data_IF_003586805340
#
_entry.id   IF_003586805340
#
_cell.length_a   1.000
_cell.length_b   1.000
_cell.length_c   1.000
_cell.angle_alpha   90.00
_cell.angle_beta   90.00
_cell.angle_gamma   90.00
#
_symmetry.space_group_name_H-M   'P 1'
#
loop_
_entity.id
_entity.type
_entity.pdbx_description
1 polymer ?
#
# COMPACT_ATOMS: atom_id res chain seq x y z
N UNK A 1 11.30 -9.36 29.32
CA UNK A 1 10.72 -9.74 28.01
C UNK A 1 9.70 -10.07 27.74
N UNK A 2 8.40 -8.95 27.40
CA UNK A 2 7.21 -9.17 27.09
C UNK A 2 6.87 -9.68 25.88
N UNK A 3 5.79 -11.11 26.08
CA UNK A 3 5.35 -11.76 25.32
C UNK A 3 4.02 -11.44 24.97
N UNK A 4 3.17 -11.45 24.30
CA UNK A 4 2.08 -10.78 24.04
C UNK A 4 1.16 -12.63 23.60
N UNK A 5 0.61 -12.34 24.42
CA UNK A 5 0.00 -14.04 24.90
C UNK A 5 -1.44 -13.93 24.00
N UNK A 6 -1.65 -15.02 22.77
CA UNK A 6 -2.94 -14.50 22.20
C UNK A 6 -3.79 -15.90 22.28
N UNK A 7 -5.14 -16.20 22.06
CA UNK A 7 -5.67 -17.49 22.47
C UNK A 7 -5.69 -18.31 21.01
N UNK A 8 -5.70 -17.64 19.62
CA UNK A 8 -5.84 -18.27 18.69
C UNK A 8 -5.16 -17.38 17.62
N UNK A 9 -4.56 -17.81 16.63
CA UNK A 9 -4.16 -17.13 15.50
C UNK A 9 -4.62 -17.54 14.45
N UNK A 10 -5.96 -16.69 13.96
CA UNK A 10 -6.75 -16.81 13.00
C UNK A 10 -6.42 -16.74 11.54
N UNK A 11 -5.17 -16.62 11.57
CA UNK A 11 -4.06 -17.22 9.97
C UNK A 11 -2.99 -16.44 9.89
N UNK A 12 -2.01 -16.69 9.30
CA UNK A 12 -1.09 -15.55 8.40
C UNK A 12 -1.19 -15.05 6.93
N UNK A 13 -1.82 -14.13 6.51
CA UNK A 13 -1.29 -13.33 5.43
C UNK A 13 -0.37 -13.06 4.56
N UNK A 14 0.71 -14.02 4.08
CA UNK A 14 1.61 -13.92 3.64
C UNK A 14 1.71 -13.12 2.16
N UNK A 15 1.87 -12.03 1.78
CA UNK A 15 1.92 -11.58 0.73
C UNK A 15 3.35 -11.29 0.30
N UNK A 16 3.29 -12.15 -1.26
CA UNK A 16 4.40 -11.48 -1.86
C UNK A 16 4.25 -10.43 -2.37
N UNK A 17 4.96 -9.38 -2.28
CA UNK A 17 4.76 -8.11 -2.78
C UNK A 17 5.94 -7.82 -3.71
N UNK A 18 5.46 -7.90 -5.09
CA UNK A 18 6.75 -7.52 -6.17
C UNK A 18 6.62 -6.53 -6.25
N UNK A 19 7.84 -5.70 -6.31
CA UNK A 19 7.87 -4.04 -6.89
C UNK A 19 7.43 -3.98 -8.33
N UNK A 20 6.81 -3.20 -8.69
CA UNK A 20 6.54 -2.53 -10.18
C UNK A 20 7.59 -1.42 -10.56
N UNK A 21 7.93 -1.84 -11.18
CA UNK A 21 9.02 -0.69 -11.88
C UNK A 21 8.38 0.08 -12.85
N UNK A 22 9.10 1.50 -13.23
CA UNK A 22 7.97 2.40 -14.02
C UNK A 22 6.58 3.07 -13.99
N UNK A 23 6.36 2.78 -13.14
CA UNK A 23 5.32 3.84 -12.94
C UNK A 23 5.28 5.37 -12.30
N UNK A 24 6.68 5.79 -12.70
CA UNK A 24 7.11 7.29 -12.66
C UNK A 24 6.52 7.67 -11.53
N UNK A 25 6.88 9.10 -11.88
CA UNK A 25 6.10 10.07 -10.60
C UNK A 25 4.54 10.40 -10.55
N UNK A 26 3.45 9.77 -10.13
CA UNK A 26 2.47 10.01 -10.28
C UNK A 26 2.14 10.35 -8.34
N UNK A 27 1.50 11.82 -8.66
CA UNK A 27 1.27 12.85 -7.52
C UNK A 27 0.24 11.69 -6.67
N UNK A 28 0.01 11.84 -5.58
CA UNK A 28 -0.62 10.91 -4.68
C UNK A 28 -0.45 9.42 -4.65
N UNK A 29 0.74 8.78 -5.45
CA UNK A 29 0.79 7.33 -5.64
C UNK A 29 2.67 7.24 -4.97
N UNK A 30 3.06 6.63 -4.03
CA UNK A 30 4.64 6.30 -3.74
C UNK A 30 4.85 5.15 -4.23
N UNK A 31 3.81 4.32 -5.01
CA UNK A 31 4.41 3.28 -5.93
C UNK A 31 3.37 2.03 -5.88
N UNK A 32 3.58 1.08 -6.62
CA UNK A 32 3.02 -0.13 -6.42
C UNK A 32 3.73 -1.67 -6.59
N UNK A 33 2.57 -2.44 -6.25
CA UNK A 33 3.30 -4.11 -6.49
C UNK A 33 2.27 -5.09 -7.16
N UNK A 34 3.16 -6.06 -7.92
CA UNK A 34 2.45 -7.23 -7.98
C UNK A 34 1.88 -8.20 -7.48
N UNK A 35 0.91 -8.86 -6.71
CA UNK A 35 0.28 -9.67 -5.59
C UNK A 35 0.68 -11.21 -6.73
N UNK A 36 0.45 -11.85 -5.81
CA UNK A 36 0.56 -12.96 -6.13
C UNK A 36 -0.52 -13.91 -7.04
N UNK A 37 -1.58 -13.52 -7.24
CA UNK A 37 -2.81 -13.34 -8.31
C UNK A 37 -2.76 -12.83 -9.28
N UNK A 38 -1.54 -12.17 -9.24
CA UNK A 38 -1.54 -10.83 -10.92
C UNK A 38 -1.68 -9.85 -10.88
N UNK A 39 -2.59 -9.49 -9.78
CA UNK A 39 -3.64 -8.49 -9.78
C UNK A 39 -2.58 -7.09 -9.18
N UNK A 40 -2.58 -6.01 -9.89
CA UNK A 40 -1.86 -4.40 -9.50
C UNK A 40 -2.60 -3.69 -8.06
N UNK A 41 -1.71 -3.91 -7.10
CA UNK A 41 -1.68 -2.59 -5.87
C UNK A 41 -1.15 -1.42 -5.96
N UNK A 42 -1.84 -0.40 -5.69
CA UNK A 42 -0.88 0.99 -5.33
C UNK A 42 -0.73 0.98 -4.28
N UNK A 43 0.48 1.88 -4.02
CA UNK A 43 0.55 2.32 -2.35
C UNK A 43 0.57 4.14 -2.63
N UNK A 44 -0.34 4.21 -1.96
CA UNK A 44 -0.90 5.55 -1.84
C UNK A 44 -0.25 6.62 -0.79
N UNK A 45 0.05 7.83 -1.43
CA UNK A 45 0.57 9.08 -0.23
C UNK A 45 -0.52 9.51 0.00
N UNK A 46 -0.77 9.56 1.32
CA UNK A 46 -2.31 10.18 1.55
C UNK A 46 -2.22 11.56 1.77
N UNK A 47 -0.81 12.13 2.67
CA UNK A 47 -0.55 13.14 2.21
C UNK A 47 -0.47 14.30 1.17
N UNK A 48 -0.08 13.86 0.18
CA UNK A 48 0.28 14.05 -1.62
C UNK A 48 -1.56 14.01 -2.04
N UNK A 49 -2.25 13.04 -1.84
CA UNK A 49 -3.89 12.73 -2.08
C UNK A 49 -4.74 13.82 -1.52
N UNK A 50 -4.13 13.90 -0.40
CA UNK A 50 -5.07 14.91 0.18
C UNK A 50 -5.17 16.60 -0.23
N UNK A 51 -3.83 17.07 -0.42
CA UNK A 51 -2.88 18.31 -1.16
C UNK A 51 -3.65 18.52 -2.57
N UNK A 52 -3.92 16.98 -3.21
CA UNK A 52 -4.17 17.15 -4.92
C UNK A 52 -5.96 17.46 -4.94
N UNK A 53 -6.51 16.80 -3.93
CA UNK A 53 -8.17 16.88 -3.26
C UNK A 53 -8.79 18.80 -3.38
N UNK A 54 -7.67 19.35 -2.86
CA UNK A 54 -7.64 20.47 -1.89
C UNK A 54 -7.51 21.38 -3.05
N UNK A 55 -6.09 21.25 -4.02
CA UNK A 55 -6.25 21.68 -5.10
C UNK A 55 -6.89 22.46 -6.31
N UNK A 56 -7.85 20.63 -6.43
CA UNK A 56 -9.13 20.54 -7.18
C UNK A 56 -10.55 21.26 -6.79
N UNK A 57 -10.53 21.84 -5.59
CA UNK A 57 -11.46 22.32 -4.78
C UNK A 57 -11.83 24.16 -4.80
N UNK A 58 -10.49 24.02 -5.63
CA UNK A 58 -10.25 25.77 -6.06
C UNK A 58 -10.00 25.91 -7.30
#
# INVERSE_FOLDING_TARGET
LGVVQVDDLLGQQQVVIKSISGLGNIKGVSGGAVMGDGRVSLILDIPGLIALAQTQMY
#
